data_IF_692091196018
#
_entry.id   IF_692091196018
#
_cell.length_a   1.000
_cell.length_b   1.000
_cell.length_c   1.000
_cell.angle_alpha   90.00
_cell.angle_beta   90.00
_cell.angle_gamma   90.00
#
_symmetry.space_group_name_H-M   'P 1'
#
loop_
_entity.id
_entity.type
_entity.pdbx_description
1 polymer ?
#
# COMPACT_ATOMS: atom_id res chain seq x y z
N UNK A 1 -8.19 28.87 -9.84
CA UNK A 1 -8.54 27.86 -9.04
C UNK A 1 -8.75 26.48 -9.26
N UNK A 2 -7.99 25.47 -8.94
CA UNK A 2 -8.11 24.44 -8.96
C UNK A 2 -9.31 23.83 -7.98
N UNK A 3 -10.37 23.38 -8.55
CA UNK A 3 -11.51 22.53 -7.74
C UNK A 3 -10.90 21.44 -6.46
N UNK A 4 -11.64 21.90 -5.59
CA UNK A 4 -10.83 20.63 -4.31
C UNK A 4 -11.81 19.28 -4.30
N UNK A 5 -11.39 18.28 -5.46
CA UNK A 5 -12.68 17.34 -5.52
C UNK A 5 -12.32 15.65 -4.26
N UNK A 6 -13.49 15.51 -4.24
CA UNK A 6 -13.73 14.10 -3.27
C UNK A 6 -13.32 13.61 -3.76
N UNK A 7 -12.53 11.81 -3.24
CA UNK A 7 -12.04 11.10 -3.18
C UNK A 7 -12.43 9.71 -2.35
N UNK A 8 -12.76 8.91 -3.22
CA UNK A 8 -13.23 7.75 -1.99
C UNK A 8 -11.54 6.51 -2.15
N UNK A 9 -11.85 5.76 -0.86
CA UNK A 9 -10.77 4.83 -0.93
C UNK A 9 -11.39 3.46 -1.76
N UNK A 10 -10.79 3.07 -2.22
CA UNK A 10 -10.38 1.62 -3.38
C UNK A 10 -10.99 0.13 -2.51
N UNK A 11 -11.97 -0.28 -2.74
CA UNK A 11 -11.75 -1.81 -1.85
C UNK A 11 -13.47 -1.95 -1.73
N UNK A 12 -14.00 -3.16 -2.44
CA UNK A 12 -14.71 -3.89 -1.78
C UNK A 12 -14.61 -5.02 -0.90
N UNK A 13 -15.88 -4.60 0.30
CA UNK A 13 -15.90 -5.51 1.41
C UNK A 13 -16.71 -6.50 0.93
N UNK A 14 -15.87 -7.80 1.47
CA UNK A 14 -16.78 -9.17 0.49
C UNK A 14 -17.05 -10.56 1.99
N UNK A 15 -16.96 -10.07 2.76
CA UNK A 15 -16.66 -11.07 3.90
C UNK A 15 -16.12 -10.56 5.59
N UNK A 16 -16.72 -11.23 6.29
CA UNK A 16 -16.46 -10.88 7.70
C UNK A 16 -16.22 -12.40 8.26
N UNK A 17 -14.91 -12.57 8.24
CA UNK A 17 -14.10 -14.27 8.62
C UNK A 17 -13.95 -14.31 10.12
N UNK A 18 -13.80 -15.56 10.17
CA UNK A 18 -13.75 -15.94 11.36
C UNK A 18 -12.42 -15.75 12.03
N UNK A 19 -11.56 -16.18 12.83
CA UNK A 19 -9.96 -15.92 13.10
C UNK A 19 -9.37 -16.93 11.91
N UNK A 20 -9.07 -16.57 11.05
CA UNK A 20 -7.83 -17.55 10.14
C UNK A 20 -6.81 -16.78 10.93
N UNK A 21 -5.52 -17.68 11.64
CA UNK A 21 -4.26 -18.18 12.14
C UNK A 21 -3.48 -17.81 10.94
N UNK A 22 -2.92 -17.28 10.81
CA UNK A 22 -0.98 -17.59 10.27
C UNK A 22 -0.77 -16.30 9.29
N UNK A 23 0.00 -16.71 7.81
CA UNK A 23 0.30 -16.02 7.23
C UNK A 23 -0.35 -16.25 6.10
N UNK A 24 -1.05 -14.75 5.73
CA UNK A 24 -2.33 -14.60 4.38
C UNK A 24 -1.36 -15.37 3.65
N UNK A 25 -2.21 -15.42 2.14
CA UNK A 25 -2.21 -16.00 1.03
C UNK A 25 -0.92 -14.82 -0.11
N UNK A 26 -1.61 -14.20 -0.12
CA UNK A 26 -1.07 -13.00 -0.63
C UNK A 26 0.41 -12.52 0.06
N UNK A 27 0.57 -12.70 1.17
CA UNK A 27 2.35 -12.41 1.73
C UNK A 27 2.78 -13.55 1.26
N UNK A 28 2.17 -14.66 1.70
CA UNK A 28 2.91 -15.92 0.73
C UNK A 28 3.23 -16.43 -0.45
N UNK A 29 2.18 -15.75 -1.28
CA UNK A 29 2.62 -15.40 -3.00
C UNK A 29 3.78 -14.59 -3.55
N UNK A 30 3.75 -13.55 -2.56
CA UNK A 30 5.31 -12.92 -2.91
C UNK A 30 6.37 -13.22 -2.29
N UNK A 31 6.39 -14.23 -1.67
CA UNK A 31 7.82 -15.19 -0.95
C UNK A 31 8.02 -13.88 0.33
N UNK A 32 7.33 -13.26 0.57
CA UNK A 32 7.35 -12.75 2.15
C UNK A 32 8.41 -13.20 3.62
N UNK A 33 7.45 -14.34 3.30
CA UNK A 33 8.09 -15.32 4.80
C UNK A 33 9.79 -15.49 4.84
N UNK A 34 9.81 -16.30 3.42
CA UNK A 34 11.32 -16.36 2.91
C UNK A 34 12.78 -14.96 3.18
N UNK A 35 12.42 -13.73 2.95
CA UNK A 35 12.86 -12.63 3.62
C UNK A 35 13.20 -12.37 5.11
N UNK A 36 12.40 -12.68 5.98
CA UNK A 36 11.95 -12.73 7.18
C UNK A 36 13.45 -12.95 8.08
N UNK A 37 13.85 -14.10 7.76
CA UNK A 37 15.61 -14.80 7.91
C UNK A 37 16.47 -13.69 7.83
N UNK A 38 16.21 -12.56 6.74
CA UNK A 38 17.35 -11.49 6.57
C UNK A 38 16.58 -10.25 6.94
N UNK A 39 15.46 -9.69 6.31
CA UNK A 39 14.70 -8.27 6.77
C UNK A 39 13.55 -9.17 6.83
N UNK A 40 13.35 -7.82 8.09
CA UNK A 40 11.46 -7.53 8.41
C UNK A 40 11.29 -6.42 8.79
N UNK A 41 11.46 -5.11 7.61
CA UNK A 41 11.45 -4.00 7.63
C UNK A 41 11.59 -3.13 8.72
N UNK A 42 12.76 -3.66 9.25
CA UNK A 42 13.13 -2.84 10.96
C UNK A 42 13.62 -1.50 10.78
N UNK A 43 12.84 -0.40 11.38
CA UNK A 43 13.16 0.91 11.58
C UNK A 43 12.44 1.82 9.95
N UNK A 44 11.73 1.03 9.30
CA UNK A 44 11.31 1.82 8.17
C UNK A 44 9.50 2.66 8.62
N UNK A 45 9.47 3.82 8.57
CA UNK A 45 8.36 4.43 8.50
C UNK A 45 7.70 4.44 7.34
N UNK A 46 6.26 3.99 7.47
CA UNK A 46 5.53 4.10 6.35
C UNK A 46 4.48 5.01 7.02
N UNK A 47 3.81 5.89 6.30
CA UNK A 47 2.60 6.80 6.38
C UNK A 47 1.59 6.37 5.19
N UNK A 48 0.29 5.61 5.77
CA UNK A 48 -0.78 5.33 5.49
C UNK A 48 -1.71 6.59 5.39
N UNK A 49 -1.82 6.85 3.82
CA UNK A 49 -3.04 8.02 4.13
C UNK A 49 -4.11 7.04 3.71
N UNK A 50 -5.02 7.00 4.25
CA UNK A 50 -6.07 6.38 4.56
C UNK A 50 -7.25 6.88 5.77
N UNK A 51 -8.41 5.80 6.04
CA UNK A 51 -9.34 6.10 7.27
C UNK A 51 -8.80 6.28 8.24
N UNK A 52 -7.45 6.02 8.97
CA UNK A 52 -7.33 6.04 10.02
C UNK A 52 -6.49 3.98 10.60
N UNK A 53 -6.67 4.02 11.78
CA UNK A 53 -6.04 2.79 12.12
C UNK A 53 -6.72 2.11 13.26
N UNK A 54 -7.44 0.91 13.70
CA UNK A 54 -7.64 0.73 14.96
C UNK A 54 -6.42 -0.04 16.01
N UNK A 55 -6.20 1.27 16.76
CA UNK A 55 -4.32 1.08 17.32
C UNK A 55 -5.03 0.36 18.70
N UNK A 56 -6.31 -0.29 19.06
CA UNK A 56 -6.24 -1.59 19.87
C UNK A 56 -6.30 -2.92 19.25
N UNK A 57 -6.15 -3.05 18.16
CA UNK A 57 -6.01 -4.32 17.10
C UNK A 57 -4.54 -4.99 17.83
N UNK A 58 -5.11 -6.54 18.23
CA UNK A 58 -3.73 -7.27 19.17
C UNK A 58 -2.91 -7.27 17.81
N UNK A 59 -3.02 -7.53 16.47
CA UNK A 59 -1.69 -7.82 15.42
C UNK A 59 -1.28 -6.24 15.36
N UNK A 60 -1.94 -5.17 15.12
CA UNK A 60 -0.99 -3.90 15.11
C UNK A 60 -0.43 -3.17 16.17
N UNK A 61 -0.92 -3.31 17.54
CA UNK A 61 -0.69 -2.43 18.59
C UNK A 61 1.15 -1.90 18.88
N UNK A 62 1.98 -2.99 18.18
CA UNK A 62 3.47 -2.88 18.16
C UNK A 62 3.53 -2.43 16.79
N UNK A 63 3.48 -1.89 16.17
CA UNK A 63 3.35 -1.47 14.71
C UNK A 63 3.00 -0.31 14.62
N UNK A 64 2.23 0.56 15.09
CA UNK A 64 1.64 1.24 15.13
C UNK A 64 2.12 2.68 15.75
N UNK A 65 2.59 3.99 15.03
CA UNK A 65 3.03 4.78 15.55
C UNK A 65 1.72 5.88 15.93
N UNK A 66 2.02 7.23 16.62
CA UNK A 66 0.85 7.84 16.73
C UNK A 66 0.41 8.89 15.58
N UNK A 67 1.11 8.82 14.40
CA UNK A 67 0.22 9.58 13.10
C UNK A 67 -0.74 10.87 13.24
N UNK A 68 -1.27 11.32 12.35
CA UNK A 68 -1.98 12.36 12.54
C UNK A 68 -3.06 12.30 12.13
N UNK A 69 -4.43 12.83 12.74
CA UNK A 69 -5.60 12.85 12.23
C UNK A 69 -6.09 14.42 11.70
N UNK A 70 -6.04 14.27 10.17
CA UNK A 70 -6.36 15.65 9.31
C UNK A 70 -7.90 16.07 9.82
N UNK A 71 -8.67 15.77 9.50
CA UNK A 71 -10.13 15.92 10.14
C UNK A 71 -10.43 16.75 11.54
N UNK A 72 -9.50 16.19 12.45
CA UNK A 72 -9.63 16.60 13.86
C UNK A 72 -8.30 16.43 14.24
N UNK A 73 -7.73 17.27 14.48
CA UNK A 73 -6.03 17.66 14.92
C UNK A 73 -5.40 17.55 16.05
N UNK A 74 -6.99 17.40 17.34
CA UNK A 74 -7.00 17.12 18.74
C UNK A 74 -6.90 15.28 19.26
N UNK A 75 -7.74 14.70 18.18
CA UNK A 75 -7.70 13.49 18.02
C UNK A 75 -6.90 12.35 17.85
N UNK A 76 -6.81 11.24 18.12
CA UNK A 76 -5.65 10.19 17.90
C UNK A 76 -6.64 9.93 15.69
N UNK A 77 -5.86 9.40 14.96
CA UNK A 77 -6.04 9.09 14.35
C UNK A 77 -7.06 7.24 13.71
N UNK A 78 -8.01 7.43 14.67
CA UNK A 78 -8.54 6.07 14.84
C UNK A 78 -9.60 6.13 13.65
N UNK A 79 -9.49 4.90 13.39
CA UNK A 79 -10.19 4.13 11.86
C UNK A 79 -11.56 3.97 12.08
N UNK A 80 -12.64 4.82 12.03
CA UNK A 80 -14.25 4.55 11.85
C UNK A 80 -14.79 4.08 10.59
N UNK A 81 -13.60 3.20 9.62
CA UNK A 81 -14.57 3.03 8.27
C UNK A 81 -14.02 1.31 8.65
N UNK A 82 -12.46 1.04 8.34
CA UNK A 82 -12.13 -0.59 8.53
C UNK A 82 -10.66 -0.26 7.52
N UNK A 83 -10.95 0.55 6.35
CA UNK A 83 -10.14 0.11 5.31
C UNK A 83 -8.64 0.46 5.24
N UNK A 84 -8.30 0.97 6.19
CA UNK A 84 -7.29 2.12 7.11
C UNK A 84 -6.11 0.82 7.90
N UNK A 85 -7.22 0.39 8.59
CA UNK A 85 -6.94 -1.20 9.67
C UNK A 85 -6.88 -2.34 8.19
N UNK A 86 -7.48 -2.47 7.50
CA UNK A 86 -6.63 -3.74 6.26
C UNK A 86 -5.53 -3.59 5.51
N UNK A 87 -5.46 -2.12 5.49
CA UNK A 87 -4.50 -1.80 4.62
C UNK A 87 -2.85 -1.73 5.86
N UNK A 88 -2.90 -1.35 7.23
CA UNK A 88 -1.89 -1.40 8.11
C UNK A 88 -1.49 -2.70 8.31
N UNK A 89 -2.68 -3.61 8.49
CA UNK A 89 -2.60 -4.83 8.66
C UNK A 89 -1.84 -5.60 7.39
N UNK A 90 -2.22 -5.60 6.33
CA UNK A 90 -1.21 -6.36 4.78
C UNK A 90 -0.06 -5.94 5.39
N UNK A 91 0.76 -4.68 5.61
CA UNK A 91 1.86 -4.22 5.83
C UNK A 91 2.19 -4.81 6.96
N UNK A 92 1.77 -4.49 8.00
CA UNK A 92 2.66 -4.72 9.32
C UNK A 92 2.05 -5.57 10.66
N UNK A 93 1.10 -6.37 10.00
CA UNK A 93 0.40 -7.19 11.26
C UNK A 93 1.74 -7.92 11.88
N UNK A 94 1.65 -8.23 12.90
CA UNK A 94 3.13 -8.76 13.83
C UNK A 94 2.47 -9.60 15.03
N UNK A 95 1.86 -10.56 14.86
CA UNK A 95 1.26 -11.45 15.68
C UNK A 95 1.19 -12.90 15.55
N UNK A 96 2.64 -13.44 15.72
CA UNK A 96 3.06 -14.83 15.14
C UNK A 96 1.77 -16.00 15.99
N UNK A 97 1.56 -15.75 17.39
CA UNK A 97 1.14 -17.14 17.84
C UNK A 97 -1.08 -17.18 17.55
N UNK A 98 -1.40 -15.85 17.85
CA UNK A 98 -2.69 -15.91 17.70
C UNK A 98 -3.25 -14.84 16.50
N UNK A 99 -2.63 -14.60 15.93
CA UNK A 99 -3.25 -13.54 14.98
C UNK A 99 -2.81 -14.19 13.56
N UNK A 100 -2.52 -12.59 12.62
CA UNK A 100 -1.54 -12.39 10.84
C UNK A 100 -0.60 -12.05 11.36
N UNK A 101 0.20 -11.98 10.45
CA UNK A 101 1.85 -11.23 9.98
C UNK A 101 1.11 -10.94 8.66
N UNK A 102 1.85 -9.45 8.54
CA UNK A 102 1.44 -8.71 7.30
C UNK A 102 3.19 -9.23 6.92
N UNK A 103 3.22 -8.22 5.36
CA UNK A 103 4.69 -8.00 4.77
C UNK A 103 5.91 -7.80 5.21
N UNK A 104 6.27 -6.83 6.16
CA UNK A 104 6.80 -6.12 6.99
C UNK A 104 6.77 -6.10 8.36
N UNK A 105 6.53 -6.90 9.35
CA UNK A 105 5.91 -7.32 10.64
C UNK A 105 6.80 -6.23 11.76
N UNK A 106 8.51 -5.85 11.25
CA UNK A 106 8.44 -4.84 12.35
C UNK A 106 8.95 -3.64 11.50
N UNK A 107 8.32 -3.35 10.62
CA UNK A 107 8.03 -1.83 10.28
C UNK A 107 6.85 -1.06 10.96
N UNK A 108 7.18 0.27 10.65
CA UNK A 108 6.69 1.37 11.82
C UNK A 108 5.10 1.88 11.48
N UNK A 109 3.90 1.67 10.83
CA UNK A 109 3.21 2.40 10.41
C UNK A 109 2.48 3.58 11.02
N UNK A 110 2.70 4.40 10.32
CA UNK A 110 1.99 6.16 10.65
C UNK A 110 0.91 6.51 10.08
N UNK A 111 -0.28 6.05 11.17
CA UNK A 111 -1.71 6.28 10.47
C UNK A 111 -1.92 8.51 9.92
N UNK A 112 -2.55 8.60 8.44
CA UNK A 112 -2.70 9.62 8.73
C UNK A 112 -3.64 9.86 8.23
N UNK A 113 -4.73 9.63 8.88
CA UNK A 113 -6.49 10.19 8.60
C UNK A 113 -6.42 11.19 7.47
N UNK A 114 -6.78 11.33 6.31
CA UNK A 114 -7.33 11.72 5.42
C UNK A 114 -8.75 12.04 5.42
N UNK A 115 -9.19 10.45 5.14
CA UNK A 115 -10.47 10.08 4.61
C UNK A 115 -11.39 9.45 5.82
N UNK A 116 -12.52 10.49 5.72
CA UNK A 116 -13.94 9.82 6.92
C UNK A 116 -14.52 8.26 6.44
N UNK A 117 -15.46 8.72 7.55
CA UNK A 117 -15.96 6.97 7.77
C UNK A 117 -16.68 6.48 6.63
N UNK A 118 -17.19 6.97 5.81
CA UNK A 118 -17.66 7.04 4.33
C UNK A 118 -16.44 6.83 3.44
N UNK A 119 -14.80 6.50 3.94
CA UNK A 119 -14.08 6.30 3.18
C UNK A 119 -13.99 7.24 1.84
N UNK A 120 -14.29 8.73 2.40
CA UNK A 120 -13.95 9.97 1.07
C UNK A 120 -13.26 10.87 1.73
N UNK A 121 -12.78 11.70 1.30
CA UNK A 121 -11.40 12.19 1.23
C UNK A 121 -11.26 13.98 0.60
N UNK A 122 -11.03 14.97 0.40
CA UNK A 122 -10.84 16.12 -0.04
C UNK A 122 -9.14 16.03 -0.89
N UNK A 123 -9.21 16.73 -1.97
CA UNK A 123 -7.38 16.78 -2.34
C UNK A 123 -6.42 17.47 -1.16
N UNK A 124 -7.28 18.47 -0.73
CA UNK A 124 -6.63 18.96 -0.07
C UNK A 124 -5.99 19.08 1.40
N UNK A 125 -6.73 17.52 1.71
CA UNK A 125 -6.31 16.98 3.33
C UNK A 125 -5.02 15.98 2.58
N UNK A 126 -5.49 15.39 1.33
CA UNK A 126 -4.33 14.57 1.30
C UNK A 126 -3.12 14.91 0.83
N UNK A 127 -3.15 16.46 0.43
CA UNK A 127 -1.89 17.30 -0.10
C UNK A 127 -1.50 17.54 1.31
N UNK A 128 -2.24 18.03 2.61
CA UNK A 128 -1.52 18.06 3.84
C UNK A 128 -1.21 16.99 4.64
N UNK A 129 -2.18 15.65 4.08
CA UNK A 129 -1.12 14.15 4.39
C UNK A 129 0.43 14.06 3.76
N UNK A 130 0.62 14.08 2.95
CA UNK A 130 1.73 13.98 2.13
C UNK A 130 2.79 14.99 2.61
N UNK A 131 2.51 16.33 2.84
CA UNK A 131 3.71 17.17 3.74
C UNK A 131 3.63 17.10 4.60
N UNK A 132 2.66 16.13 5.58
CA UNK A 132 3.28 15.89 7.35
C UNK A 132 4.01 14.52 6.63
N UNK A 133 3.88 13.84 5.77
CA UNK A 133 5.16 12.52 5.80
C UNK A 133 5.72 13.60 5.00
N UNK A 134 6.61 14.44 4.42
CA UNK A 134 7.86 14.93 4.08
C UNK A 134 8.90 15.17 5.22
N UNK A 135 7.31 16.21 5.88
CA UNK A 135 7.87 16.67 7.24
C UNK A 135 8.75 15.78 8.48
N UNK A 136 7.83 14.27 8.66
CA UNK A 136 7.87 13.74 9.55
C UNK A 136 8.90 12.58 9.08
N UNK A 137 9.66 13.06 7.76
CA UNK A 137 10.98 12.02 7.41
C UNK A 137 10.29 10.76 7.28
N UNK A 138 9.04 10.04 6.11
CA UNK A 138 8.67 9.13 5.81
C UNK A 138 9.44 8.24 4.88
N UNK A 139 9.61 7.18 4.94
CA UNK A 139 11.05 6.10 4.41
C UNK A 139 9.23 6.28 3.22
N UNK A 140 8.39 5.50 3.03
CA UNK A 140 7.46 5.39 2.20
C UNK A 140 6.31 6.03 2.25
N UNK A 141 5.06 6.21 1.40
CA UNK A 141 3.76 7.18 1.78
C UNK A 141 3.33 5.98 0.17
N UNK A 142 1.89 5.48 1.54
CA UNK A 142 1.30 4.33 0.76
C UNK A 142 0.23 5.02 0.52
N UNK A 143 -0.69 5.24 -0.53
CA UNK A 143 -1.93 5.53 -0.67
C UNK A 143 -3.03 4.49 -1.98
N UNK A 144 -3.63 4.33 -1.09
CA UNK A 144 -4.16 3.24 -1.32
C UNK A 144 -6.03 3.54 -1.92
N UNK A 145 -5.78 4.96 -3.18
CA UNK A 145 -7.41 5.70 -3.58
C UNK A 145 -6.82 6.43 -4.37
N UNK A 146 -7.54 6.87 -5.47
CA UNK A 146 -7.37 7.29 -6.85
C UNK A 146 -8.50 7.97 -7.12
N UNK A 147 -8.25 9.09 -8.37
CA UNK A 147 -9.03 9.90 -9.30
C UNK A 147 -8.91 9.80 -10.36
N UNK A 148 -9.99 10.00 -11.32
CA UNK A 148 -10.09 10.09 -12.89
C UNK A 148 -9.54 11.34 -13.47
N UNK A 149 -9.91 12.65 -12.67
CA UNK A 149 -8.60 13.42 -12.97
C UNK A 149 -7.91 14.27 -12.41
N UNK A 150 -6.88 14.54 -13.34
CA UNK A 150 -5.41 15.19 -12.88
C UNK A 150 -5.67 16.53 -12.00
N UNK A 151 -5.06 16.17 -11.10
CA UNK A 151 -4.72 17.71 -10.22
C UNK A 151 -3.03 18.19 -10.30
N UNK A 152 -2.89 19.30 -10.34
CA UNK A 152 -1.95 19.86 -10.30
C UNK A 152 -0.93 19.92 -9.22
N UNK A 153 -1.90 20.54 -7.86
CA UNK A 153 -1.63 20.61 -6.64
C UNK A 153 -1.10 19.16 -5.95
N UNK A 154 -1.99 18.21 -6.42
CA UNK A 154 -1.60 16.90 -6.05
C UNK A 154 -0.19 16.40 -6.75
N UNK A 155 0.04 17.02 -7.71
CA UNK A 155 1.36 16.57 -8.76
C UNK A 155 2.53 17.40 -7.56
N UNK A 156 2.24 18.38 -7.56
CA UNK A 156 3.30 19.03 -6.93
C UNK A 156 3.87 18.29 -5.54
N UNK A 157 2.67 18.18 -4.48
CA UNK A 157 2.93 17.65 -3.57
C UNK A 157 3.70 15.95 -3.65
N UNK A 158 3.11 15.23 -4.37
CA UNK A 158 3.69 14.59 -4.96
C UNK A 158 5.24 14.33 -6.01
N UNK A 159 5.41 15.21 -6.55
CA UNK A 159 7.05 15.73 -6.77
C UNK A 159 7.65 16.04 -5.48
N UNK A 160 7.04 16.98 -4.19
CA UNK A 160 7.92 17.50 -3.79
C UNK A 160 8.12 16.14 -2.49
N UNK A 161 7.33 15.34 -2.45
CA UNK A 161 7.85 13.85 -1.32
C UNK A 161 8.84 13.27 -2.45
N UNK A 162 8.45 12.95 -3.64
CA UNK A 162 9.58 12.14 -4.46
C UNK A 162 11.00 13.04 -4.66
N UNK A 163 11.02 13.96 -4.47
CA UNK A 163 12.54 14.62 -4.51
C UNK A 163 12.79 14.68 -2.89
N UNK A 164 12.13 15.00 -2.03
CA UNK A 164 12.65 14.18 -0.68
C UNK A 164 13.47 13.16 -0.09
N UNK A 165 13.12 12.21 -1.11
CA UNK A 165 13.71 10.66 -1.18
C UNK A 165 12.70 9.75 -0.69
N UNK A 166 11.40 10.11 -0.66
CA UNK A 166 10.20 9.36 -0.16
C UNK A 166 9.61 8.62 -1.47
N UNK A 167 9.72 7.73 -0.79
CA UNK A 167 8.78 6.20 -2.07
C UNK A 167 7.42 6.28 -1.96
N UNK A 168 6.71 6.51 -2.56
CA UNK A 168 5.22 6.52 -3.22
C UNK A 168 4.74 5.04 -3.65
N UNK A 169 3.74 4.29 -3.03
CA UNK A 169 2.97 3.77 -3.70
C UNK A 169 1.53 3.89 -3.76
N UNK A 170 0.95 3.87 -4.56
CA UNK A 170 -0.60 4.00 -4.89
C UNK A 170 -1.16 3.04 -6.06
N UNK A 171 -2.73 2.99 -5.95
CA UNK A 171 -3.39 2.15 -6.25
C UNK A 171 -3.70 2.64 -8.01
N UNK A 172 -3.70 1.20 -8.97
CA UNK A 172 -3.82 2.19 -9.98
C UNK A 172 -5.66 2.10 -10.31
N UNK A 173 -6.55 1.96 -9.35
CA UNK A 173 -7.66 1.79 -9.34
C UNK A 173 -8.24 0.57 -9.89
N UNK A 174 -9.87 0.63 -9.76
CA UNK A 174 -10.90 -0.88 -9.58
C UNK A 174 -11.86 -1.12 -10.49
N UNK A 175 -11.99 -0.21 -11.88
CA UNK A 175 -12.87 -0.25 -12.83
C UNK A 175 -12.78 -1.45 -13.87
N UNK A 176 -11.89 -2.29 -13.80
CA UNK A 176 -11.78 -3.38 -14.82
C UNK A 176 -10.86 -2.55 -16.07
N UNK A 177 -10.78 -1.73 -16.42
CA UNK A 177 -10.78 -0.71 -17.54
C UNK A 177 -9.12 -0.99 -17.92
N UNK A 178 -9.49 -1.09 -19.39
CA UNK A 178 -7.60 -0.88 -20.27
C UNK A 178 -7.56 0.20 -20.46
N UNK A 179 -5.67 0.75 -20.29
CA UNK A 179 -5.46 1.94 -20.70
C UNK A 179 -6.17 3.02 -19.79
N UNK A 180 -6.18 2.59 -18.57
CA UNK A 180 -7.09 3.47 -17.67
C UNK A 180 -5.83 3.13 -16.11
N UNK A 181 -5.64 4.38 -15.76
CA UNK A 181 -5.15 4.22 -14.53
C UNK A 181 -5.34 5.56 -13.13
N UNK A 182 -5.68 5.07 -12.50
CA UNK A 182 -5.97 6.50 -11.54
C UNK A 182 -4.97 7.46 -10.99
N UNK A 183 -4.91 8.64 -10.48
CA UNK A 183 -4.17 9.47 -9.84
C UNK A 183 -4.28 9.16 -8.38
N UNK A 184 -3.03 9.26 -7.76
CA UNK A 184 -1.61 9.62 -8.29
C UNK A 184 -1.26 8.48 -8.98
N UNK A 185 -1.39 7.60 -8.95
CA UNK A 185 -0.54 6.41 -9.82
C UNK A 185 0.04 6.44 -10.53
N UNK A 186 -0.94 7.19 -11.65
CA UNK A 186 -0.61 7.53 -12.80
C UNK A 186 0.43 8.10 -13.26
N UNK A 187 0.96 9.19 -12.19
CA UNK A 187 2.03 10.08 -11.60
C UNK A 187 3.33 9.39 -12.06
N UNK A 188 4.70 9.87 -12.78
CA UNK A 188 5.70 9.15 -12.75
C UNK A 188 6.96 9.18 -11.63
N UNK A 189 6.12 9.62 -10.91
CA UNK A 189 7.48 9.57 -9.25
C UNK A 189 6.43 8.75 -8.34
N UNK A 190 5.50 8.39 -8.57
CA UNK A 190 4.60 7.08 -7.89
C UNK A 190 5.24 5.41 -8.22
N UNK A 191 5.42 4.73 -7.64
CA UNK A 191 5.08 3.12 -8.06
C UNK A 191 3.40 2.95 -8.19
N UNK A 192 3.47 2.70 -9.64
CA UNK A 192 1.68 2.36 -9.55
C UNK A 192 1.55 0.79 -9.63
N UNK A 193 0.44 0.35 -8.79
CA UNK A 193 0.33 -1.33 -8.31
C UNK A 193 -1.30 -1.33 -9.21
N UNK A 194 -1.02 -2.67 -9.71
CA UNK A 194 -2.01 -3.25 -10.59
C UNK A 194 -2.31 -4.56 -9.17
N UNK A 195 -3.39 -5.14 -9.33
CA UNK A 195 -3.91 -6.03 -8.59
C UNK A 195 -3.63 -7.71 -9.29
N UNK A 196 -3.68 -8.59 -8.69
CA UNK A 196 -3.64 -10.34 -8.89
C UNK A 196 -4.26 -10.93 -8.29
N UNK A 197 -5.00 -12.05 -8.79
CA UNK A 197 -5.56 -13.26 -8.22
C UNK A 197 -4.76 -14.34 -7.36
N UNK A 198 -5.03 -15.12 -7.03
CA UNK A 198 -4.84 -16.43 -6.80
C UNK A 198 -3.36 -17.46 -7.44
N UNK A 199 -3.97 -17.07 -9.04
CA UNK A 199 -3.87 -17.83 -9.80
C UNK A 199 -2.72 -16.67 -10.97
N UNK A 200 -2.13 -15.67 -10.42
CA UNK A 200 -1.37 -15.05 -10.49
C UNK A 200 -1.94 -13.84 -11.92
N UNK A 201 -2.99 -13.79 -12.08
CA UNK A 201 -3.69 -13.39 -13.40
C UNK A 201 -4.24 -11.90 -12.81
N UNK A 202 -3.91 -11.03 -13.91
CA UNK A 202 -4.47 -9.84 -13.65
C UNK A 202 -6.07 -10.11 -13.15
N UNK A 203 -6.43 -9.48 -12.13
CA UNK A 203 -7.25 -9.44 -11.70
C UNK A 203 -8.69 -8.95 -11.86
N UNK A 204 -9.88 -9.11 -12.12
CA UNK A 204 -11.10 -8.43 -13.36
C UNK A 204 -10.95 -7.19 -13.17
N UNK A 205 -11.37 -6.85 -11.79
CA UNK A 205 -11.45 -5.02 -11.27
C UNK A 205 -10.23 -4.50 -11.70
N UNK A 206 -9.32 -4.86 -11.38
CA UNK A 206 -7.83 -4.26 -11.72
C UNK A 206 -7.77 -3.58 -13.30
N UNK A 207 -7.57 -2.00 -12.81
CA UNK A 207 -7.50 -1.01 -13.73
C UNK A 207 -6.09 -1.45 -14.57
N UNK A 208 -5.65 -1.22 -15.60
CA UNK A 208 -4.82 -1.68 -16.69
C UNK A 208 -4.39 -0.84 -17.72
N UNK A 209 -2.99 -1.03 -18.02
CA UNK A 209 -2.49 0.31 -18.83
C UNK A 209 -0.73 -0.06 -18.65
N UNK A 210 0.19 0.92 -19.47
CA UNK A 210 1.39 1.25 -19.60
C UNK A 210 2.26 1.31 -18.36
N UNK A 211 1.57 2.56 -17.54
CA UNK A 211 1.57 3.44 -16.31
C UNK A 211 1.66 2.70 -15.16
N UNK A 212 1.18 1.50 -14.95
CA UNK A 212 1.29 0.55 -14.28
C UNK A 212 2.96 -0.09 -14.05
N UNK A 213 3.46 0.15 -12.81
CA UNK A 213 4.96 -0.33 -12.55
C UNK A 213 5.07 -1.99 -12.03
N UNK A 214 4.02 -2.57 -11.43
CA UNK A 214 3.88 -3.76 -10.69
C UNK A 214 2.57 -4.14 -10.42
N UNK A 215 2.59 -5.66 -10.67
CA UNK A 215 1.17 -6.11 -9.50
C UNK A 215 1.24 -6.65 -8.31
N UNK A 216 0.43 -6.89 -7.83
CA UNK A 216 1.01 -7.85 -6.50
C UNK A 216 -0.57 -8.11 -5.90
N UNK A 217 -1.30 -9.07 -5.23
CA UNK A 217 -2.48 -9.81 -4.72
C UNK A 217 -3.02 -8.70 -4.06
N UNK A 218 -4.38 -8.63 -4.97
CA UNK A 218 -5.39 -8.43 -4.30
C UNK A 218 -7.07 -8.59 -4.09
N UNK A 219 -6.77 -10.14 -4.76
CA UNK A 219 -8.29 -10.24 -4.97
C UNK A 219 -8.18 -10.98 -3.34
N UNK A 220 -9.53 -10.91 -2.79
CA UNK A 220 -9.65 -11.66 -1.46
C UNK A 220 -8.99 -11.49 -0.86
N UNK A 221 -8.28 -10.81 -0.30
CA UNK A 221 -6.81 -10.58 0.81
C UNK A 221 -7.40 -10.41 2.81
N UNK A 222 -7.22 -11.20 2.87
CA UNK A 222 -7.53 -10.89 4.82
C UNK A 222 -6.54 -10.41 5.41
N UNK A 223 -7.21 -9.44 6.11
CA UNK A 223 -6.35 -8.86 7.10
C UNK A 223 -7.03 -8.27 8.20
N UNK A 224 -6.47 -7.69 8.67
CA UNK A 224 -6.69 -6.98 10.49
C UNK A 224 -8.15 -5.97 9.70
N UNK A 225 -9.03 -5.77 10.63
CA UNK A 225 -9.78 -5.07 10.87
C UNK A 225 -10.84 -4.66 11.82
N UNK A 226 -11.37 -3.22 12.05
CA UNK A 226 -12.00 -3.17 13.17
C UNK A 226 -12.75 -4.04 14.01
N UNK A 227 -12.24 -3.45 15.81
CA UNK A 227 -12.59 -4.17 17.11
C UNK A 227 -11.65 -6.05 17.04
N UNK A 228 -10.59 -5.51 16.66
CA UNK A 228 -9.86 -7.14 16.60
C UNK A 228 -10.29 -7.80 15.85
N UNK A 229 -11.27 -7.57 14.74
CA UNK A 229 -11.36 -8.41 13.97
C UNK A 229 -10.37 -8.65 12.48
N UNK A 230 -11.03 -9.62 11.59
CA UNK A 230 -10.40 -10.39 10.01
C UNK A 230 -11.51 -9.85 9.66
N UNK A 231 -10.95 -9.16 8.03
CA UNK A 231 -12.11 -9.23 7.04
C UNK A 231 -11.44 -9.25 5.96
N UNK A 232 -11.76 -9.74 4.61
CA UNK A 232 -11.31 -10.37 3.35
C UNK A 232 -12.10 -9.07 1.78
N UNK A 233 -10.90 -8.61 2.15
CA UNK A 233 -11.23 -7.63 0.90
C UNK A 233 -11.06 -7.75 -0.63
N UNK A 234 -11.04 -6.68 -1.08
CA UNK A 234 -10.79 -7.19 -3.10
C UNK A 234 -10.24 -5.59 -3.61
N UNK A 235 -9.21 -5.32 -3.95
CA UNK A 235 -9.34 -4.22 -4.76
C UNK A 235 -7.13 -3.60 -4.72
N UNK A 236 -7.03 -3.18 -5.71
CA UNK A 236 -5.92 -2.41 -5.79
C UNK A 236 -5.00 -1.59 -4.73
N UNK A 237 -5.69 -0.98 -3.68
CA UNK A 237 -5.32 -0.84 -2.58
C UNK A 237 -4.69 -1.84 -1.92
N UNK A 238 -5.23 -3.38 -1.91
CA UNK A 238 -4.86 -4.68 -1.23
C UNK A 238 -3.34 -4.84 -1.82
N UNK A 239 -3.48 -4.73 -3.03
CA UNK A 239 -1.96 -4.85 -3.68
C UNK A 239 -0.73 -4.13 -3.39
N UNK A 240 -1.58 -2.45 -3.06
CA UNK A 240 -0.53 -1.49 -2.76
C UNK A 240 0.08 -1.47 -1.82
N UNK A 241 -0.79 -2.17 -0.51
CA UNK A 241 -0.03 -2.53 0.74
C UNK A 241 0.79 -3.63 0.70
N UNK A 242 0.72 -4.80 -0.24
CA UNK A 242 1.87 -5.32 -0.19
C UNK A 242 3.26 -5.09 -1.17
N UNK A 243 2.76 -4.06 -2.30
CA UNK A 243 4.09 -3.49 -2.35
C UNK A 243 4.64 -2.57 -1.29
N UNK A 244 4.05 -1.88 -0.39
CA UNK A 244 4.85 -0.83 0.34
C UNK A 244 5.54 -2.03 1.21
N UNK A 245 4.67 -3.25 2.19
CA UNK A 245 5.71 -3.85 2.92
C UNK A 245 6.86 -4.09 2.22
N UNK A 246 6.69 -5.06 0.82
CA UNK A 246 8.02 -5.38 0.79
C UNK A 246 8.89 -4.19 -0.09
N UNK A 247 8.78 -3.04 -0.23
CA UNK A 247 9.38 -2.07 -0.16
C UNK A 247 10.28 -1.61 1.09
N UNK A 248 8.99 -1.48 2.15
CA UNK A 248 10.28 -1.72 3.91
C UNK A 248 10.81 -3.15 3.80
N UNK A 249 10.68 -3.98 3.12
CA UNK A 249 11.79 -5.44 3.50
C UNK A 249 13.14 -4.98 2.34
N UNK A 250 13.02 -4.41 1.27
CA UNK A 250 14.10 -3.81 0.47
C UNK A 250 14.59 -3.09 1.57
N UNK A 251 14.20 -1.53 2.03
CA UNK A 251 15.07 -0.17 2.35
C UNK A 251 15.58 -1.04 3.78
N UNK A 252 15.20 -1.89 4.54
CA UNK A 252 15.50 -2.34 5.73
C UNK A 252 16.52 -3.58 5.53
N UNK A 253 17.03 -4.08 4.62
CA UNK A 253 17.95 -4.51 3.86
C UNK A 253 19.02 -4.08 3.45
N UNK A 254 19.06 -3.00 2.31
CA UNK A 254 19.80 -2.04 1.89
C UNK A 254 19.28 -0.56 1.88
N UNK A 255 19.85 0.18 2.94
CA UNK A 255 19.13 1.25 3.50
C UNK A 255 19.83 2.21 2.20
N UNK A 256 19.50 3.53 2.05
CA UNK A 256 19.75 4.52 1.78
C UNK A 256 19.66 4.53 -0.25
N UNK A 257 18.54 3.57 -0.24
CA UNK A 257 18.15 3.42 -1.87
C UNK A 257 17.42 4.38 -2.51
N UNK A 258 17.88 5.21 -3.54
CA UNK A 258 16.52 6.09 -3.88
C UNK A 258 15.14 5.81 -4.74
N UNK A 259 14.40 6.48 -4.45
CA UNK A 259 13.06 6.29 -5.10
C UNK A 259 13.02 5.81 -6.29
N UNK A 260 13.80 6.28 -7.99
CA UNK A 260 14.12 5.77 -8.94
C UNK A 260 14.80 4.58 -9.22
N UNK A 261 15.56 3.82 -8.02
CA UNK A 261 16.46 2.33 -7.73
C UNK A 261 15.74 1.38 -7.90
N UNK A 262 14.69 1.80 -6.83
CA UNK A 262 13.81 1.25 -6.09
C UNK A 262 12.65 0.30 -7.57
N UNK A 263 12.26 1.46 -8.31
CA UNK A 263 11.23 1.51 -9.26
C UNK A 263 12.01 0.44 -10.92
N UNK A 264 13.70 0.77 -10.48
CA UNK A 264 14.50 -0.35 -11.24
C UNK A 264 14.58 -1.42 -10.34
N UNK A 265 14.48 -2.03 -9.49
CA UNK A 265 14.90 -3.07 -8.71
C UNK A 265 13.89 -3.82 -9.28
N UNK A 266 12.87 -3.25 -8.76
CA UNK A 266 11.50 -3.89 -9.18
C UNK A 266 10.69 -4.50 -10.07
N UNK A 267 11.60 -3.63 -10.79
CA UNK A 267 10.89 -3.69 -12.87
C UNK A 267 11.93 -4.75 -12.95
N UNK A 268 13.06 -4.88 -12.86
CA UNK A 268 13.76 -6.63 -13.38
C UNK A 268 13.93 -7.75 -12.42
N UNK A 269 12.96 -7.38 -11.16
CA UNK A 269 12.88 -8.45 -10.60
C UNK A 269 11.44 -9.10 -10.33
N UNK A 270 11.02 -8.58 -10.97
CA UNK A 270 9.36 -9.39 -10.97
C UNK A 270 8.95 -10.65 -11.89
N UNK A 271 7.82 -11.26 -11.73
CA UNK A 271 7.56 -12.43 -12.10
C UNK A 271 6.88 -12.20 -13.04
N UNK A 272 6.71 -12.96 -14.42
CA UNK A 272 5.78 -12.65 -15.65
C UNK A 272 4.41 -13.48 -14.89
N UNK A 273 3.39 -12.61 -15.28
CA UNK A 273 2.01 -12.93 -14.85
C UNK A 273 1.29 -13.67 -15.81
N UNK A 274 0.18 -14.69 -15.91
CA UNK A 274 0.16 -16.31 -15.92
C UNK A 274 -1.50 -15.88 -16.81
N UNK A 275 -1.61 -15.98 -18.23
CA UNK A 275 -2.67 -16.17 -18.97
C UNK A 275 -2.72 -14.51 -19.62
N UNK A 276 -1.68 -13.62 -19.28
CA UNK A 276 -1.21 -12.85 -20.54
C UNK A 276 -0.45 -12.79 -21.90
N UNK A 277 -0.82 -12.02 -22.73
CA UNK A 277 0.06 -12.25 -23.80
C UNK A 277 0.37 -10.31 -23.18
N UNK A 278 0.90 -10.30 -22.08
CA UNK A 278 1.26 -8.52 -21.85
C UNK A 278 2.81 -8.99 -22.49
N UNK A 279 3.28 -7.54 -22.78
CA UNK A 279 4.79 -7.21 -23.01
C UNK A 279 5.60 -7.63 -21.59
N UNK A 280 6.96 -8.21 -22.22
CA UNK A 280 8.03 -8.43 -20.81
C UNK A 280 8.02 -7.37 -19.97
N UNK A 281 7.16 -6.16 -19.92
CA UNK A 281 7.50 -4.84 -19.09
C UNK A 281 6.32 -4.52 -17.95
N UNK A 282 5.54 -5.69 -17.32
CA UNK A 282 4.90 -6.19 -16.46
C UNK A 282 4.40 -7.02 -15.71
N UNK A 283 4.82 -7.23 -14.70
CA UNK A 283 4.87 -8.58 -14.03
C UNK A 283 4.42 -8.51 -11.96
N UNK A 284 4.35 -9.56 -11.62
CA UNK A 284 4.31 -9.82 -10.05
C UNK A 284 5.09 -9.15 -9.44
N UNK A 285 4.61 -9.04 -8.34
CA UNK A 285 5.85 -8.98 -7.10
C UNK A 285 6.60 -10.07 -6.37
N UNK A 286 7.56 -10.11 -6.88
CA UNK A 286 8.35 -11.34 -5.67
C UNK A 286 9.92 -10.78 -5.02
N UNK A 287 9.34 -10.57 -3.51
CA UNK A 287 10.45 -10.05 -2.17
C UNK A 287 11.50 -10.66 -2.80
N UNK A 288 11.62 -12.20 -2.87
CA UNK A 288 13.03 -12.57 -3.16
C UNK A 288 14.21 -12.03 -4.26
N UNK A 289 13.02 -12.30 -5.00
CA UNK A 289 14.07 -11.63 -6.22
C UNK A 289 14.53 -10.03 -6.49
N UNK A 290 13.53 -9.42 -5.24
CA UNK A 290 14.34 -8.18 -5.71
C UNK A 290 15.07 -7.79 -4.51
N UNK A 291 15.15 -8.50 -3.71
CA UNK A 291 16.14 -8.17 -2.69
C UNK A 291 17.63 -9.18 -3.55
N UNK A 292 17.36 -9.83 -4.84
CA UNK A 292 18.27 -10.56 -5.17
C UNK A 292 18.99 -9.44 -6.08
N UNK A 293 17.90 -8.80 -6.25
CA UNK A 293 18.22 -8.02 -8.03
C UNK A 293 18.40 -6.73 -7.18
N UNK A 294 18.57 -6.10 -6.05
CA UNK A 294 19.26 -5.00 -5.08
C UNK A 294 20.95 -5.55 -4.60
N UNK A 295 21.36 -6.42 -5.23
CA UNK A 295 22.71 -6.80 -4.75
C UNK A 295 23.36 -6.60 -6.14
N UNK A 296 23.13 -6.62 -6.85
CA UNK A 296 23.48 -6.16 -8.47
C UNK A 296 23.78 -4.85 -8.60
#
# INVERSE_FOLDING_TARGET
MEEDPLLAVDGTALKQTGREKGIPWGVQEIKAPHAWSTTTGHRIKIGVIDTGVDFSHPDLKHSLARGINLLNRAALPHDDNGHGTHIAGTIAAANQLRGMIGVAPRSTVYPVKAFDHNGSAFVSDIIMGIDWCVRSRMNIINMSFGMKTRSKSLLHAVTNAFNAGIIIVASSGNDGKRKSVDYPAKYPQTISVGATNRLRRIAPFSNRGIHIDIYAPGEKILSSWLRGKYHEMSGTSMATSHVSGAIALLLAYQPGLAPAEIKAIMKRSMLPLRGTKAPRLTGELDVMRMIAAADR
#
